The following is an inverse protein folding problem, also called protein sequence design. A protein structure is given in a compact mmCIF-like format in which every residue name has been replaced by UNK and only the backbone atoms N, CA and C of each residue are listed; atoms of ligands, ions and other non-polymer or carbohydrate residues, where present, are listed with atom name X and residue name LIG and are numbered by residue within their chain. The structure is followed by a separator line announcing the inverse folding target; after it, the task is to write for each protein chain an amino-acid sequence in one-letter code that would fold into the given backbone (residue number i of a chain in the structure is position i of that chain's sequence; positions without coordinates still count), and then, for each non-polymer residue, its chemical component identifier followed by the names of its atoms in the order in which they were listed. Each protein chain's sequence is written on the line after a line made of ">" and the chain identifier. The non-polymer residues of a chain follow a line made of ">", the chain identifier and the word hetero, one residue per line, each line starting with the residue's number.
data_IF_232468949670
#
_entry.id   IF_232468949670
#
_cell.length_a   1.000
_cell.length_b   1.000
_cell.length_c   1.000
_cell.angle_alpha   90.00
_cell.angle_beta   90.00
_cell.angle_gamma   90.00
#
_symmetry.space_group_name_H-M   'P 1'
#
loop_
_entity.id
_entity.type
_entity.pdbx_description
1 polymer ?
#
# COMPACT_ATOMS: atom_id res chain seq x y z
N UNK A 1 -6.96 4.02 27.91
CA UNK A 1 -5.95 4.74 27.99
C UNK A 1 -5.72 5.49 26.96
N UNK A 2 -6.64 6.44 26.34
CA UNK A 2 -7.18 6.95 25.22
C UNK A 2 -6.82 8.18 25.60
N UNK A 3 -6.39 9.27 25.08
CA UNK A 3 -5.70 10.56 24.89
C UNK A 3 -6.33 11.45 24.06
N UNK A 4 -7.17 12.29 23.99
CA UNK A 4 -7.89 12.72 23.08
C UNK A 4 -7.99 14.49 22.87
N UNK A 5 -7.79 14.87 22.07
CA UNK A 5 -7.23 16.14 21.96
C UNK A 5 -8.60 17.32 21.99
N UNK A 6 -8.23 18.66 21.89
CA UNK A 6 -8.97 19.25 21.53
C UNK A 6 -10.07 19.50 20.68
N UNK A 7 -11.34 20.05 20.92
CA UNK A 7 -12.45 19.91 19.50
C UNK A 7 -12.48 18.89 18.45
N UNK A 8 -11.98 17.45 18.96
CA UNK A 8 -12.31 16.24 18.53
C UNK A 8 -13.48 15.35 18.11
N UNK A 9 -14.28 15.14 16.76
CA UNK A 9 -15.45 14.64 16.62
C UNK A 9 -15.49 12.78 16.63
N UNK A 10 -16.09 12.23 17.72
CA UNK A 10 -15.61 11.38 17.77
C UNK A 10 -17.43 10.34 17.36
N UNK A 11 -17.91 9.91 15.93
CA UNK A 11 -19.08 9.10 15.67
C UNK A 11 -19.48 7.83 16.51
N UNK A 12 -20.34 7.46 16.16
CA UNK A 12 -21.20 6.42 17.33
C UNK A 12 -20.44 5.00 16.64
N UNK A 13 -20.19 4.28 17.31
CA UNK A 13 -19.72 3.04 17.40
C UNK A 13 -18.28 2.49 17.22
N UNK A 14 -17.49 4.01 16.74
CA UNK A 14 -16.11 4.49 17.02
C UNK A 14 -15.44 3.74 18.01
N UNK A 15 -14.42 2.92 17.66
CA UNK A 15 -13.70 2.06 18.65
C UNK A 15 -12.02 2.80 18.94
N UNK A 16 -11.53 3.30 20.04
CA UNK A 16 -10.55 3.98 20.62
C UNK A 16 -10.18 2.85 21.25
N UNK A 17 -8.49 2.46 21.15
CA UNK A 17 -7.98 1.77 22.15
C UNK A 17 -8.43 0.18 21.93
N UNK A 18 -8.96 -0.35 20.43
CA UNK A 18 -8.96 -1.74 21.00
C UNK A 18 -8.36 -2.60 21.09
N UNK A 19 -7.49 -3.76 20.68
CA UNK A 19 -6.45 -4.81 21.50
C UNK A 19 -5.72 -5.41 19.89
N UNK A 20 -4.07 -4.29 19.57
CA UNK A 20 -4.25 -4.60 18.35
C UNK A 20 -4.00 -6.17 18.02
N UNK A 21 -4.13 -6.67 16.83
CA UNK A 21 -3.71 -8.02 16.56
C UNK A 21 -2.47 -7.96 16.17
N UNK A 22 -1.67 -9.11 16.92
CA UNK A 22 -0.69 -9.64 17.86
C UNK A 22 -0.75 -10.94 18.02
N UNK A 23 -0.16 -12.12 17.50
CA UNK A 23 0.12 -13.18 17.92
C UNK A 23 1.38 -13.75 17.25
N UNK A 24 1.78 -14.78 18.22
CA UNK A 24 2.93 -15.43 18.06
C UNK A 24 2.59 -16.97 18.54
N UNK A 25 3.62 -17.92 17.29
CA UNK A 25 3.33 -19.38 17.76
C UNK A 25 3.97 -19.73 18.81
N UNK A 26 3.01 -20.58 19.46
CA UNK A 26 4.13 -21.32 20.80
C UNK A 26 3.59 -23.02 20.89
N UNK A 27 4.16 -24.02 21.68
CA UNK A 27 3.87 -24.94 21.47
C UNK A 27 2.35 -25.73 21.48
N UNK A 28 1.33 -24.18 22.29
CA UNK A 28 -0.09 -24.81 22.34
C UNK A 28 -1.00 -24.09 21.12
N UNK A 29 -0.60 -23.43 20.21
CA UNK A 29 -0.72 -22.98 19.30
C UNK A 29 -0.68 -21.26 19.11
N UNK A 30 -1.75 -20.00 18.67
CA UNK A 30 -1.29 -18.96 18.64
C UNK A 30 -1.37 -18.34 19.89
N UNK A 31 -0.65 -17.82 20.57
CA UNK A 31 -0.05 -16.80 21.58
C UNK A 31 -0.59 -15.07 21.91
N UNK A 32 -1.73 -14.64 22.12
CA UNK A 32 -1.55 -13.38 21.99
C UNK A 32 -0.69 -12.34 22.47
N UNK A 33 0.23 -11.52 22.14
CA UNK A 33 1.27 -10.49 22.84
C UNK A 33 0.71 -9.42 23.24
N UNK A 34 0.91 -8.77 24.46
CA UNK A 34 0.53 -8.07 25.12
C UNK A 34 0.73 -6.55 24.10
N UNK A 35 -0.57 -5.85 24.54
CA UNK A 35 -0.82 -4.35 24.16
C UNK A 35 -0.79 -3.65 25.33
N UNK A 36 0.35 -3.43 25.72
CA UNK A 36 -0.20 -2.31 26.93
C UNK A 36 0.12 -0.74 26.28
N UNK A 37 0.08 -0.46 25.26
CA UNK A 37 0.32 1.25 24.70
C UNK A 37 -1.33 1.80 24.41
N UNK A 38 -1.51 3.02 24.33
CA UNK A 38 -2.43 3.89 23.96
C UNK A 38 -3.12 4.29 22.68
N UNK A 39 -3.92 5.27 22.53
CA UNK A 39 -4.36 5.99 21.52
C UNK A 39 -4.28 7.30 21.54
N UNK A 40 -3.43 7.96 20.73
CA UNK A 40 -3.33 9.37 20.41
C UNK A 40 -4.28 10.22 19.56
N UNK A 41 -5.44 11.25 19.92
CA UNK A 41 -5.50 11.63 18.58
C UNK A 41 -5.21 13.29 19.49
N UNK A 42 -4.42 13.70 18.08
CA UNK A 42 -4.26 15.50 18.26
C UNK A 42 -5.73 16.16 18.14
N UNK A 43 -5.56 17.86 18.00
CA UNK A 43 -7.08 18.40 17.61
C UNK A 43 -7.48 18.20 16.62
N UNK A 44 -8.60 18.55 16.90
CA UNK A 44 -9.56 18.40 15.80
C UNK A 44 -9.61 17.36 15.02
N UNK A 45 -9.55 16.08 15.16
CA UNK A 45 -9.85 14.67 14.66
C UNK A 45 -11.16 14.57 14.38
N UNK A 46 -11.53 14.28 13.64
CA UNK A 46 -12.76 13.72 13.22
C UNK A 46 -12.38 11.80 13.29
N UNK A 47 -13.33 11.02 13.76
CA UNK A 47 -13.30 9.75 13.73
C UNK A 47 -15.00 9.48 13.39
N UNK A 48 -15.11 8.62 12.30
CA UNK A 48 -16.25 8.30 11.65
C UNK A 48 -16.77 7.25 12.57
N UNK A 49 -18.15 7.10 11.97
CA UNK A 49 -18.92 5.54 12.86
C UNK A 49 -18.46 4.53 12.50
N UNK A 50 -17.94 3.68 13.00
CA UNK A 50 -17.73 2.31 13.09
C UNK A 50 -16.06 1.95 12.99
N UNK A 51 -15.29 2.93 12.76
CA UNK A 51 -13.87 3.21 12.80
C UNK A 51 -13.38 2.74 13.75
N UNK A 52 -12.16 1.82 13.87
CA UNK A 52 -11.81 1.57 14.95
C UNK A 52 -9.73 1.77 14.91
N UNK A 53 -9.63 1.91 16.16
CA UNK A 53 -7.86 2.43 15.96
C UNK A 53 -7.59 1.64 16.82
N UNK A 54 -6.30 0.33 16.74
CA UNK A 54 -5.75 -0.10 17.95
C UNK A 54 -4.84 0.84 18.77
N UNK A 55 -4.94 0.12 19.99
CA UNK A 55 -3.78 0.58 20.79
C UNK A 55 -2.20 0.57 20.23
N UNK A 56 -1.30 0.73 20.57
CA UNK A 56 0.21 0.90 20.30
C UNK A 56 0.14 -0.61 21.16
N UNK A 57 1.50 -1.33 20.93
CA UNK A 57 2.10 -2.41 21.65
C UNK A 57 2.89 -2.22 23.08
N UNK A 58 3.85 -1.20 23.12
CA UNK A 58 4.45 -0.49 24.20
C UNK A 58 4.42 1.31 24.56
N UNK A 59 3.51 2.06 23.10
CA UNK A 59 3.67 3.44 23.33
C UNK A 59 2.20 3.67 22.18
N UNK A 60 2.16 4.85 22.01
CA UNK A 60 0.75 4.94 21.46
C UNK A 60 0.56 4.83 19.73
N UNK A 61 -0.72 4.16 19.48
CA UNK A 61 -1.16 4.56 17.96
C UNK A 61 -1.60 6.09 18.28
N UNK A 62 -0.90 6.96 16.88
CA UNK A 62 -0.61 8.69 16.98
C UNK A 62 -1.80 9.00 15.47
N UNK A 63 -3.12 9.73 15.90
CA UNK A 63 -3.45 10.37 14.99
C UNK A 63 -3.02 12.30 14.97
N UNK A 64 -2.54 12.70 13.82
CA UNK A 64 -2.20 13.55 13.90
C UNK A 64 -3.08 14.84 13.91
N UNK A 65 -3.04 15.84 14.43
CA UNK A 65 -4.44 17.46 14.54
C UNK A 65 -4.70 17.25 12.98
N UNK A 66 -6.07 17.63 12.87
CA UNK A 66 -7.20 18.27 11.74
C UNK A 66 -7.43 16.47 10.98
N UNK A 67 -6.93 15.42 11.00
CA UNK A 67 -6.75 14.48 10.65
C UNK A 67 -8.62 14.00 10.07
N UNK A 68 -8.95 13.86 8.80
CA UNK A 68 -10.52 13.48 9.09
C UNK A 68 -10.55 11.76 8.56
N UNK A 69 -11.14 11.10 9.71
CA UNK A 69 -11.02 9.46 9.15
C UNK A 69 -12.54 9.33 9.05
N UNK A 70 -13.54 8.68 7.80
CA UNK A 70 -14.60 8.66 7.54
C UNK A 70 -14.16 7.23 8.09
N UNK A 71 -15.95 6.69 7.79
CA UNK A 71 -16.45 5.38 8.43
C UNK A 71 -15.97 4.47 8.11
N UNK A 72 -15.92 3.01 8.88
CA UNK A 72 -15.58 2.18 8.62
C UNK A 72 -14.13 2.11 8.11
N UNK A 73 -13.44 2.55 8.76
CA UNK A 73 -11.99 2.41 8.77
C UNK A 73 -11.32 1.88 10.01
N UNK A 74 -9.94 0.99 9.25
CA UNK A 74 -9.76 0.14 10.58
C UNK A 74 -7.89 0.52 10.39
N UNK A 75 -7.61 1.40 11.51
CA UNK A 75 -5.95 1.82 12.04
C UNK A 75 -5.82 0.89 13.14
N UNK A 76 -4.29 0.07 12.20
CA UNK A 76 -3.79 -1.17 13.36
C UNK A 76 -3.06 -0.27 14.26
N UNK A 77 -2.14 -1.60 15.28
CA UNK A 77 -1.10 -0.59 16.17
C UNK A 77 0.17 -0.54 15.95
N UNK A 78 0.54 0.76 16.54
CA UNK A 78 1.84 1.69 16.17
C UNK A 78 1.75 2.13 15.17
N UNK A 79 0.28 2.61 14.39
CA UNK A 79 0.80 3.53 13.44
C UNK A 79 0.96 4.71 13.71
N UNK A 80 1.33 5.83 13.19
CA UNK A 80 1.45 6.85 13.20
C UNK A 80 1.33 8.26 12.16
N UNK A 81 -0.23 8.31 12.21
CA UNK A 81 -0.72 9.21 10.86
C UNK A 81 -0.57 10.79 11.21
N UNK A 82 -0.43 11.21 10.46
CA UNK A 82 0.47 12.84 10.14
C UNK A 82 -0.75 13.72 10.60
N UNK A 83 -0.59 15.01 10.61
CA UNK A 83 -1.48 16.28 10.33
C UNK A 83 -2.59 16.47 9.01
N UNK A 84 -3.54 16.90 9.09
CA UNK A 84 -4.74 17.15 8.35
C UNK A 84 -4.81 15.80 6.94
N UNK A 85 -4.83 14.87 7.31
CA UNK A 85 -5.00 13.57 6.52
C UNK A 85 -6.24 13.10 6.17
N UNK A 86 -6.44 13.09 5.39
CA UNK A 86 -8.18 12.05 4.47
C UNK A 86 -8.13 10.91 3.87
N UNK A 87 -8.65 10.04 5.20
CA UNK A 87 -8.37 8.53 5.56
C UNK A 87 -10.21 8.47 4.54
N UNK A 88 -10.73 7.92 3.78
CA UNK A 88 -12.15 7.42 3.63
C UNK A 88 -12.35 6.54 4.02
N UNK A 89 -13.59 6.00 3.60
CA UNK A 89 -14.37 4.60 4.26
C UNK A 89 -13.47 3.46 3.61
N UNK A 90 -13.66 2.79 4.74
CA UNK A 90 -13.26 1.28 4.62
C UNK A 90 -11.64 1.12 4.29
N UNK A 91 -11.40 1.91 4.48
CA UNK A 91 -9.58 1.90 4.44
C UNK A 91 -8.94 1.35 5.66
N UNK A 92 -8.09 0.08 5.19
CA UNK A 92 -7.07 -0.37 6.40
C UNK A 92 -6.21 -0.46 6.21
N UNK A 93 -5.42 0.36 7.62
CA UNK A 93 -4.22 0.25 7.96
C UNK A 93 -3.48 -0.62 8.52
N UNK A 94 -2.20 -1.51 7.63
CA UNK A 94 -1.63 -2.22 8.64
C UNK A 94 -0.68 -1.75 9.92
N UNK A 95 -0.75 -2.35 10.52
CA UNK A 95 0.69 -1.99 12.19
C UNK A 95 1.83 -1.38 11.82
N UNK A 96 1.87 -0.26 12.48
CA UNK A 96 3.10 0.19 12.33
C UNK A 96 3.53 1.05 10.82
N UNK A 97 2.55 1.36 10.73
CA UNK A 97 2.52 1.85 9.24
C UNK A 97 2.74 3.49 9.44
N UNK A 98 3.46 4.41 8.72
CA UNK A 98 3.59 6.01 9.26
C UNK A 98 2.98 6.71 7.82
N UNK A 99 2.21 7.78 8.32
CA UNK A 99 1.99 8.71 7.12
C UNK A 99 3.01 9.95 7.25
N UNK A 100 3.10 10.79 6.57
CA UNK A 100 3.50 12.41 6.41
C UNK A 100 1.77 13.03 6.51
N UNK A 101 2.00 14.68 6.34
CA UNK A 101 0.98 15.42 6.08
C UNK A 101 0.13 15.40 5.26
N UNK A 102 -1.02 15.69 5.12
CA UNK A 102 -1.88 16.06 3.87
C UNK A 102 -1.99 15.20 3.02
N UNK A 103 -2.36 13.66 3.51
CA UNK A 103 -2.28 12.41 2.71
C UNK A 103 -3.78 12.47 2.31
N UNK A 104 -3.78 11.60 1.29
CA UNK A 104 -5.58 11.31 1.00
C UNK A 104 -5.48 10.02 0.64
N UNK A 105 -6.28 8.95 1.21
CA UNK A 105 -6.14 7.73 1.42
C UNK A 105 -7.96 7.24 0.64
N UNK A 106 -7.95 7.09 -0.65
CA UNK A 106 -9.44 7.12 -1.54
C UNK A 106 -10.29 5.58 -0.71
N UNK A 107 -11.19 5.39 -0.81
CA UNK A 107 -12.03 4.14 -0.51
C UNK A 107 -11.34 2.86 -0.92
N UNK A 108 -11.48 2.06 0.54
CA UNK A 108 -11.34 0.73 0.18
C UNK A 108 -9.86 0.60 -0.32
N UNK A 109 -8.65 1.26 0.11
CA UNK A 109 -7.49 1.16 0.26
C UNK A 109 -6.66 -0.15 1.31
N UNK A 110 -5.85 -0.38 0.68
CA UNK A 110 -5.83 -1.27 1.56
C UNK A 110 -3.66 -1.11 1.83
N UNK A 111 -3.15 -0.51 2.94
CA UNK A 111 -1.36 -0.43 3.38
C UNK A 111 -1.06 -1.73 4.38
N UNK A 112 -0.27 -2.05 3.76
CA UNK A 112 0.80 -3.41 4.17
C UNK A 112 1.68 -2.70 5.48
N UNK A 113 2.14 -3.50 6.40
CA UNK A 113 2.67 -2.94 7.67
C UNK A 113 4.19 -2.19 7.16
N UNK A 114 4.32 -1.35 8.13
CA UNK A 114 5.97 -0.87 8.20
C UNK A 114 6.31 -0.31 6.81
N UNK A 115 5.21 0.17 6.40
CA UNK A 115 5.33 1.27 4.86
C UNK A 115 5.02 2.69 5.77
N UNK A 116 5.85 3.74 5.10
CA UNK A 116 5.65 4.97 4.88
C UNK A 116 4.95 5.64 3.88
N UNK A 117 3.87 6.44 4.37
CA UNK A 117 3.78 7.44 3.09
C UNK A 117 3.84 8.73 3.13
N UNK A 118 4.78 9.33 2.00
CA UNK A 118 4.83 10.22 2.16
C UNK A 118 3.78 12.05 2.31
N UNK A 119 4.48 13.49 2.46
CA UNK A 119 3.35 14.16 2.66
C UNK A 119 3.12 14.33 1.23
N UNK A 120 1.31 14.95 1.30
CA UNK A 120 0.48 15.08 0.54
C UNK A 120 0.37 13.97 -0.49
N UNK A 121 0.94 12.68 -0.59
CA UNK A 121 0.88 11.65 -1.43
C UNK A 121 -0.93 11.20 -1.49
N UNK A 122 -1.54 10.73 -2.90
CA UNK A 122 -2.52 10.27 -3.15
C UNK A 122 -2.82 8.91 -3.38
N UNK A 123 -3.65 8.11 -2.60
CA UNK A 123 -4.07 6.91 -2.50
C UNK A 123 -5.05 6.74 -3.76
N UNK A 124 -5.36 6.15 -4.75
CA UNK A 124 -6.06 6.19 -5.62
C UNK A 124 -7.21 4.86 -4.84
N UNK A 125 -8.39 4.86 -5.01
CA UNK A 125 -9.60 3.95 -4.23
C UNK A 125 -9.22 2.33 -4.74
N UNK A 126 -9.54 1.63 -4.10
CA UNK A 126 -8.97 0.27 -4.06
C UNK A 126 -7.66 -0.47 -3.96
N UNK A 127 -6.86 0.78 -3.80
CA UNK A 127 -5.50 0.55 -4.06
C UNK A 127 -4.55 -0.22 -2.62
N UNK A 128 -3.77 -1.46 -3.29
CA UNK A 128 -3.07 -1.94 -2.36
C UNK A 128 -2.13 -1.85 -2.40
N UNK A 129 -1.17 -1.17 -1.34
CA UNK A 129 -0.25 -0.65 -0.98
C UNK A 129 1.45 -1.34 -0.54
N UNK A 130 1.79 -2.06 -1.26
CA UNK A 130 2.34 -2.98 -0.14
C UNK A 130 4.29 -2.07 0.06
N UNK A 131 4.69 -1.25 -0.53
CA UNK A 131 5.45 -0.50 -0.58
C UNK A 131 5.71 1.20 -0.13
N UNK A 132 6.55 1.83 0.48
CA UNK A 132 6.52 3.47 0.71
C UNK A 132 6.07 4.18 -0.54
N UNK A 133 5.51 5.63 -0.47
CA UNK A 133 4.73 5.84 -1.69
C UNK A 133 5.62 7.51 -1.31
N UNK A 134 6.25 7.51 -2.12
CA UNK A 134 6.95 9.08 -1.96
C UNK A 134 6.22 10.55 -1.76
N UNK A 135 6.57 11.53 -1.43
CA UNK A 135 6.03 12.64 -1.27
C UNK A 135 5.35 13.33 -2.18
N UNK A 136 4.12 13.73 -2.33
CA UNK A 136 3.28 14.15 -3.38
C UNK A 136 3.10 12.94 -4.66
N UNK A 137 3.81 12.15 -4.27
CA UNK A 137 3.02 10.92 -5.66
C UNK A 137 1.73 10.29 -5.20
N UNK A 138 1.26 10.10 -6.70
CA UNK A 138 -0.42 9.41 -6.85
C UNK A 138 -0.04 8.13 -6.86
N UNK A 139 -0.58 6.65 -6.73
CA UNK A 139 -0.76 5.78 -6.81
C UNK A 139 -2.04 5.39 -6.97
N UNK A 140 -2.42 4.30 -7.69
CA UNK A 140 -3.92 3.92 -8.35
C UNK A 140 -3.66 2.35 -8.66
N UNK A 141 -4.84 1.17 -7.61
CA UNK A 141 -4.84 0.13 -7.96
C UNK A 141 -6.17 -0.05 -8.83
N UNK A 142 -6.62 -0.77 -9.35
CA UNK A 142 -7.16 -1.74 -10.17
C UNK A 142 -8.55 -1.46 -10.68
N UNK A 143 -8.45 -0.45 -11.38
CA UNK A 143 -10.12 0.45 -12.19
C UNK A 143 -11.03 -0.78 -12.41
N UNK A 144 -12.08 -0.54 -12.13
CA UNK A 144 -13.58 -1.35 -13.25
C UNK A 144 -13.47 -1.20 -14.53
N UNK A 145 -12.79 -2.42 -14.99
CA UNK A 145 -12.82 -2.39 -16.67
C UNK A 145 -13.65 -3.47 -17.46
N UNK A 146 -14.51 -3.20 -18.32
CA UNK A 146 -15.22 -4.35 -18.74
C UNK A 146 -14.66 -5.85 -18.91
N UNK A 147 -16.23 -6.80 -18.69
CA UNK A 147 -15.57 -7.91 -18.46
C UNK A 147 -14.61 -8.71 -19.26
N UNK A 148 -14.98 -8.51 -20.51
CA UNK A 148 -14.43 -9.25 -21.99
C UNK A 148 -12.94 -8.69 -21.42
N UNK A 149 -12.68 -7.45 -21.61
CA UNK A 149 -10.92 -6.80 -21.29
C UNK A 149 -10.36 -7.25 -20.08
N UNK A 150 -11.04 -7.34 -18.61
CA UNK A 150 -10.11 -8.05 -17.94
C UNK A 150 -10.32 -9.45 -17.92
N UNK A 151 -10.90 -10.07 -18.32
CA UNK A 151 -10.88 -11.71 -19.05
C UNK A 151 -9.45 -11.82 -20.22
N UNK A 152 -9.42 -11.06 -20.99
CA UNK A 152 -8.48 -10.75 -21.87
C UNK A 152 -6.84 -10.63 -21.27
N UNK A 153 -6.82 -9.63 -20.13
CA UNK A 153 -6.05 -9.33 -19.23
C UNK A 153 -5.24 -10.09 -18.98
N UNK A 154 -6.12 -10.67 -17.75
CA UNK A 154 -5.84 -12.12 -17.13
C UNK A 154 -5.16 -12.84 -17.70
N UNK A 155 -5.64 -13.66 -19.08
CA UNK A 155 -5.37 -14.68 -19.90
C UNK A 155 -3.74 -13.87 -20.38
N UNK A 156 -3.99 -13.03 -20.74
CA UNK A 156 -2.19 -12.38 -20.89
C UNK A 156 -1.34 -12.06 -20.21
N UNK A 157 -1.79 -11.99 -18.55
CA UNK A 157 -0.74 -11.80 -18.02
C UNK A 157 -0.21 -13.27 -17.46
N UNK A 158 -1.16 -14.11 -17.73
CA UNK A 158 -0.69 -15.86 -17.03
C UNK A 158 0.54 -16.13 -17.89
N UNK A 159 0.69 -15.59 -19.58
CA UNK A 159 1.42 -15.86 -20.61
C UNK A 159 2.57 -15.20 -20.70
N UNK A 160 2.94 -13.68 -19.95
CA UNK A 160 3.92 -13.25 -19.65
C UNK A 160 5.34 -13.85 -19.44
N UNK A 161 5.32 -14.78 -18.60
CA UNK A 161 6.79 -15.70 -18.35
C UNK A 161 7.11 -16.68 -19.37
N UNK A 162 6.43 -17.19 -20.31
CA UNK A 162 6.36 -18.15 -21.59
C UNK A 162 6.96 -17.02 -22.46
N UNK A 163 5.78 -15.44 -22.60
CA UNK A 163 6.59 -14.68 -24.00
C UNK A 163 7.86 -13.91 -23.44
N UNK A 164 8.40 -14.02 -22.62
CA UNK A 164 9.34 -13.26 -21.83
C UNK A 164 10.83 -14.73 -22.17
N UNK A 165 10.29 -15.34 -22.17
CA UNK A 165 11.38 -16.36 -22.90
C UNK A 165 11.52 -16.33 -24.21
N UNK A 166 10.25 -16.15 -24.80
CA UNK A 166 10.31 -16.10 -26.39
C UNK A 166 11.17 -14.96 -27.30
N UNK A 167 10.85 -13.53 -25.93
CA UNK A 167 11.53 -12.63 -26.37
C UNK A 167 12.92 -12.78 -26.80
N UNK A 168 13.73 -13.41 -25.50
CA UNK A 168 14.90 -13.36 -24.88
C UNK A 168 15.42 -14.17 -26.23
N UNK A 169 14.75 -15.71 -26.59
CA UNK A 169 15.09 -16.06 -27.50
C UNK A 169 15.36 -15.80 -29.30
N UNK A 170 14.13 -14.81 -29.15
CA UNK A 170 14.42 -14.42 -30.10
C UNK A 170 15.48 -12.97 -30.60
N UNK A 171 15.61 -12.47 -29.67
CA UNK A 171 16.70 -11.46 -29.24
C UNK A 171 18.24 -12.26 -29.54
N UNK A 172 18.37 -13.02 -29.09
CA UNK A 172 19.35 -13.97 -29.00
C UNK A 172 19.97 -14.23 -30.46
N UNK A 173 18.66 -14.68 -31.54
CA UNK A 173 18.62 -15.29 -32.80
C UNK A 173 18.73 -14.12 -33.94
N UNK A 174 18.43 -12.70 -33.80
CA UNK A 174 18.62 -11.56 -34.03
C UNK A 174 20.07 -11.15 -33.74
N UNK A 175 20.24 -11.19 -33.15
CA UNK A 175 21.74 -10.68 -32.84
C UNK A 175 22.53 -12.08 -33.60
N UNK A 176 22.86 -13.07 -33.75
CA UNK A 176 23.49 -14.23 -34.22
C UNK A 176 23.26 -13.94 -35.76
N UNK A 177 22.32 -13.27 -36.22
CA UNK A 177 21.68 -13.24 -37.80
C UNK A 177 22.31 -11.96 -38.42
N UNK A 178 22.30 -10.85 -37.72
CA UNK A 178 23.03 -9.20 -37.53
C UNK A 178 24.78 -9.95 -37.78
N UNK A 179 25.45 -10.60 -36.91
CA UNK A 179 26.85 -10.85 -36.98
C UNK A 179 26.99 -11.74 -38.20
N UNK A 180 26.74 -12.58 -38.50
CA UNK A 180 26.69 -13.37 -39.80
C UNK A 180 26.64 -12.90 -41.27
N UNK A 181 25.48 -11.80 -41.16
CA UNK A 181 25.43 -10.84 -42.15
C UNK A 181 26.77 -9.67 -42.21
N UNK A 182 27.04 -9.49 -41.19
CA UNK A 182 28.22 -8.44 -41.41
C UNK A 182 29.55 -9.22 -41.85
N UNK A 183 29.79 -10.44 -40.98
CA UNK A 183 31.03 -11.56 -41.62
C UNK A 183 30.69 -11.78 -43.29
N UNK A 184 29.81 -12.02 -43.96
CA UNK A 184 29.48 -12.32 -45.12
C UNK A 184 29.72 -11.31 -46.35
N UNK A 185 29.59 -9.88 -45.83
CA UNK A 185 30.12 -8.97 -46.60
C UNK A 185 31.39 -8.41 -46.27
N UNK A 186 31.88 -8.35 -45.34
CA UNK A 186 33.56 -8.09 -45.02
C UNK A 186 33.92 -9.45 -46.28
N UNK A 187 33.79 -10.86 -46.34
CA UNK A 187 34.49 -11.99 -47.21
C UNK A 187 34.13 -11.15 -48.39
N UNK A 188 32.90 -10.77 -49.04
CA UNK A 188 32.50 -10.17 -50.56
C UNK A 188 33.38 -9.29 -50.61
N UNK A 189 33.81 -8.63 -49.45
CA UNK A 189 34.29 -7.15 -50.19
C UNK A 189 35.86 -7.39 -50.26
N UNK A 190 37.00 -8.65 -49.84
CA UNK A 190 38.04 -8.85 -49.84
C UNK A 190 38.19 -9.37 -50.54
N UNK A 191 37.61 -10.37 -51.16
CA UNK A 191 37.61 -11.26 -52.74
C UNK A 191 37.59 -10.38 -53.99
N UNK A 192 37.16 -9.15 -53.98
CA UNK A 192 37.20 -8.26 -55.43
C UNK A 192 38.33 -7.39 -55.14
N UNK A 193 39.05 -7.32 -54.30
CA UNK A 193 40.67 -6.46 -54.55
C UNK A 193 41.75 -7.65 -54.46
#
# INVERSE_FOLDING_TARGET
>A
DTVVGKDCIIHSNAVLGAYGFGYKPDAAGLKLSSQLGWVELGEHVEVGAGTTIDRGTYGPTIIGSGTKIDNLVMIAHNCRIGQHNMICSQVGVAGSTSTGEWVIMAGQCGLRDHIHIGDGAVLGARSGVSNDVPAKHTVLGEPAIDLKQRKLQLASMSKLPEMRKQVKRLLKRVEELEQGSQSSTEESSSKAA
#
